data_IF_854323720720
#
_entry.id   IF_854323720720
#
_cell.length_a   1.000
_cell.length_b   1.000
_cell.length_c   1.000
_cell.angle_alpha   90.00
_cell.angle_beta   90.00
_cell.angle_gamma   90.00
#
_symmetry.space_group_name_H-M   'P 1'
#
loop_
_entity.id
_entity.type
_entity.pdbx_description
1 polymer ?
#
# COMPACT_ATOMS: atom_id res chain seq x y z
N UNK A 1 -1.32 -11.18 37.34
CA UNK A 1 -2.04 -12.15 36.30
C UNK A 1 -2.82 -11.54 35.33
N UNK A 2 -1.63 -11.64 34.29
CA UNK A 2 -1.57 -11.25 32.56
C UNK A 2 -2.25 -12.45 31.92
N UNK A 3 -3.64 -12.41 31.68
CA UNK A 3 -4.00 -13.33 30.79
C UNK A 3 -3.32 -13.06 29.58
N UNK A 4 -2.59 -14.54 28.70
CA UNK A 4 -2.16 -14.33 27.55
C UNK A 4 -3.37 -13.57 26.75
N UNK A 5 -3.09 -12.84 25.62
CA UNK A 5 -3.71 -12.26 24.23
C UNK A 5 -3.76 -13.51 23.47
N UNK A 6 -4.72 -13.97 23.20
CA UNK A 6 -5.14 -15.13 22.52
C UNK A 6 -5.00 -14.34 20.53
N UNK A 7 -3.98 -14.79 20.35
CA UNK A 7 -4.31 -14.48 18.94
C UNK A 7 -5.06 -15.03 18.09
N UNK A 8 -5.92 -14.80 17.62
CA UNK A 8 -6.59 -15.67 16.34
C UNK A 8 -6.31 -15.12 15.32
N UNK A 9 -5.37 -15.46 14.59
CA UNK A 9 -5.35 -15.65 13.09
C UNK A 9 -6.27 -15.65 12.38
N UNK A 10 -7.00 -14.43 11.86
CA UNK A 10 -8.37 -14.71 10.81
C UNK A 10 -7.44 -14.53 9.49
N UNK A 11 -8.16 -14.83 8.04
CA UNK A 11 -7.79 -14.98 7.03
C UNK A 11 -7.81 -13.11 6.72
N UNK A 12 -6.67 -12.73 6.05
CA UNK A 12 -6.48 -11.12 5.73
C UNK A 12 -7.66 -10.88 4.42
N UNK A 13 -8.21 -10.23 4.87
CA UNK A 13 -9.35 -9.19 3.92
C UNK A 13 -9.09 -8.02 3.44
N UNK A 14 -8.19 -7.36 2.69
CA UNK A 14 -7.48 -5.98 2.14
C UNK A 14 -8.90 -5.82 1.35
N UNK A 15 -9.30 -4.45 0.84
CA UNK A 15 -10.25 -3.47 0.14
C UNK A 15 -9.38 -3.97 -1.02
N UNK A 16 -10.46 -3.66 -1.86
CA UNK A 16 -10.21 -3.95 -3.39
C UNK A 16 -9.11 -2.93 -4.07
N UNK A 17 -9.52 -1.26 -3.76
CA UNK A 17 -8.78 -0.68 -4.26
C UNK A 17 -7.52 -0.44 -3.43
N UNK A 18 -7.21 -0.68 -2.56
CA UNK A 18 -5.72 -1.08 -1.99
C UNK A 18 -4.86 -1.85 -2.41
N UNK A 19 -5.36 -2.79 -2.64
CA UNK A 19 -4.62 -4.67 -3.03
C UNK A 19 -4.42 -4.08 -4.69
N UNK A 20 -5.35 -3.37 -5.28
CA UNK A 20 -5.45 -3.39 -6.69
C UNK A 20 -4.48 -2.04 -7.29
N UNK A 21 -3.89 -0.99 -6.22
CA UNK A 21 -3.03 -0.23 -5.93
C UNK A 21 -1.49 -0.76 -6.04
N UNK A 22 -1.58 -1.81 -4.88
CA UNK A 22 0.08 -2.59 -4.61
C UNK A 22 -0.05 -3.75 -5.55
N UNK A 23 -0.83 -4.04 -6.34
CA UNK A 23 -0.56 -4.87 -7.78
C UNK A 23 0.00 -4.42 -8.90
N UNK A 24 -0.39 -3.12 -9.18
CA UNK A 24 0.17 -2.30 -10.21
C UNK A 24 1.60 -1.99 -9.74
N UNK A 25 1.49 -1.05 -7.78
CA UNK A 25 3.20 -0.55 -7.91
C UNK A 25 3.54 -1.71 -7.91
N UNK A 26 3.72 -3.26 -7.14
CA UNK A 26 4.19 -4.22 -7.68
C UNK A 26 5.30 -4.82 -8.97
N UNK A 27 3.97 -4.69 -9.68
CA UNK A 27 4.22 -5.09 -11.11
C UNK A 27 5.42 -3.94 -12.07
N UNK A 28 5.25 -2.66 -11.41
CA UNK A 28 5.87 -1.41 -11.58
C UNK A 28 7.16 -2.04 -11.54
N UNK A 29 7.23 -2.22 -9.75
CA UNK A 29 8.72 -2.02 -9.12
C UNK A 29 9.72 -3.35 -9.32
N UNK A 30 8.84 -4.44 -9.86
CA UNK A 30 9.28 -5.49 -10.03
C UNK A 30 10.06 -6.29 -11.31
N UNK A 31 8.38 -6.24 -12.06
CA UNK A 31 8.05 -7.15 -13.11
C UNK A 31 8.12 -5.85 -14.92
N UNK A 32 9.24 -4.36 -14.27
CA UNK A 32 9.22 -3.28 -15.40
C UNK A 32 8.27 -2.73 -15.88
N UNK A 33 6.93 -3.10 -15.45
CA UNK A 33 5.79 -2.80 -15.91
C UNK A 33 5.82 -0.79 -16.32
N UNK A 34 5.18 -0.52 -16.89
CA UNK A 34 4.50 1.36 -17.16
C UNK A 34 3.36 1.53 -16.63
N UNK A 35 3.64 2.41 -15.61
CA UNK A 35 2.50 2.75 -14.54
C UNK A 35 1.08 3.23 -15.40
N UNK A 36 1.83 4.36 -16.33
CA UNK A 36 0.70 4.84 -17.40
C UNK A 36 0.32 3.88 -17.96
N UNK A 37 0.48 2.76 -18.77
CA UNK A 37 0.24 1.81 -19.43
C UNK A 37 -1.13 0.60 -18.40
N UNK A 38 -0.38 0.29 -17.30
CA UNK A 38 -1.16 -0.70 -16.22
C UNK A 38 -2.11 -0.54 -15.64
N UNK A 39 -2.14 0.88 -15.57
CA UNK A 39 -3.22 1.15 -14.18
C UNK A 39 -4.61 1.62 -15.09
N UNK A 40 -4.31 2.04 -15.88
CA UNK A 40 -5.69 2.80 -16.95
C UNK A 40 -5.98 1.26 -17.76
N UNK A 41 -5.13 0.04 -18.02
CA UNK A 41 -5.56 -1.54 -18.05
C UNK A 41 -6.54 -2.10 -17.25
N UNK A 42 -5.94 -2.22 -15.81
CA UNK A 42 -6.12 -2.55 -15.11
C UNK A 42 -7.82 -2.01 -14.24
N UNK A 43 -8.44 -0.62 -14.45
CA UNK A 43 -9.01 -0.14 -13.69
C UNK A 43 -10.30 0.08 -14.96
N UNK A 44 -9.86 -0.44 -16.58
CA UNK A 44 -10.78 -0.31 -17.43
C UNK A 44 -11.67 -2.07 -17.22
N UNK A 45 -10.85 -2.81 -16.59
CA UNK A 45 -11.18 -4.44 -16.32
C UNK A 45 -12.14 -4.43 -15.29
N UNK A 46 -12.01 -3.60 -14.34
CA UNK A 46 -12.36 -3.59 -12.45
C UNK A 46 -14.07 -2.48 -12.82
N UNK A 47 -14.44 -3.77 -12.12
CA UNK A 47 -15.91 -3.34 -11.58
C UNK A 47 -15.94 -1.70 -10.40
N UNK A 48 -14.24 -1.55 -10.02
CA UNK A 48 -14.46 -0.24 -9.23
C UNK A 48 -15.67 0.92 -9.32
N UNK A 49 -15.97 1.45 -8.89
CA UNK A 49 -16.79 2.37 -8.91
C UNK A 49 -15.82 4.10 -9.14
N UNK A 50 -16.82 5.06 -9.77
CA UNK A 50 -15.61 6.24 -10.42
C UNK A 50 -14.78 6.41 -8.68
N UNK A 51 -15.63 6.47 -7.72
CA UNK A 51 -14.32 7.12 -6.59
C UNK A 51 -13.21 6.46 -6.08
N UNK A 52 -13.39 4.85 -5.80
CA UNK A 52 -12.89 3.81 -5.55
C UNK A 52 -11.46 4.27 -6.92
N UNK A 53 -12.08 4.17 -8.54
CA UNK A 53 -10.77 4.12 -9.79
C UNK A 53 -9.92 5.35 -9.32
N UNK A 54 -10.47 7.03 -8.56
CA UNK A 54 -9.83 7.82 -8.67
C UNK A 54 -8.88 7.46 -7.50
N UNK A 55 -9.47 7.06 -6.65
CA UNK A 55 -8.82 6.67 -5.05
C UNK A 55 -7.14 6.32 -5.25
N UNK A 56 -7.80 4.32 -6.32
CA UNK A 56 -6.79 3.71 -6.49
C UNK A 56 -5.56 4.31 -7.10
N UNK A 57 -5.61 5.53 -8.32
CA UNK A 57 -5.50 6.83 -9.53
C UNK A 57 -3.86 7.09 -8.32
N UNK A 58 -5.03 7.63 -7.29
CA UNK A 58 -3.79 8.94 -6.46
C UNK A 58 -2.73 7.46 -5.75
N UNK A 59 -3.66 7.15 -5.52
CA UNK A 59 -2.56 5.55 -4.40
C UNK A 59 -1.05 5.17 -5.68
N UNK A 60 -1.51 5.06 -6.43
CA UNK A 60 -0.83 4.18 -7.78
C UNK A 60 0.12 6.06 -8.12
N UNK A 61 -0.13 6.74 -8.37
CA UNK A 61 0.50 7.84 -9.05
C UNK A 61 1.62 8.58 -8.03
N UNK A 62 0.52 8.71 -6.50
CA UNK A 62 1.20 9.46 -5.78
C UNK A 62 2.70 8.89 -5.20
N UNK A 63 2.08 7.41 -4.84
CA UNK A 63 3.11 6.47 -4.17
C UNK A 63 4.41 6.41 -5.02
N UNK A 64 4.55 6.25 -6.11
CA UNK A 64 5.59 6.96 -7.20
C UNK A 64 6.00 7.71 -7.72
N UNK A 65 5.24 9.56 -7.74
CA UNK A 65 5.72 10.35 -7.69
C UNK A 65 6.77 10.78 -6.15
N UNK A 66 6.49 10.32 -5.36
CA UNK A 66 6.79 10.79 -3.91
C UNK A 66 7.52 9.88 -3.11
N UNK A 67 8.19 8.67 -4.02
CA UNK A 67 8.69 7.49 -3.49
C UNK A 67 9.71 8.04 -2.47
N UNK A 68 10.73 8.62 -3.31
CA UNK A 68 11.87 9.92 -2.59
C UNK A 68 11.53 9.78 -0.57
N UNK A 69 10.16 11.24 -0.84
CA UNK A 69 9.78 11.45 0.43
C UNK A 69 9.43 10.47 1.53
N UNK A 70 8.79 9.19 0.89
CA UNK A 70 8.39 8.43 1.66
C UNK A 70 9.15 7.15 2.20
N UNK A 71 10.38 7.32 1.42
CA UNK A 71 12.03 6.68 1.85
C UNK A 71 12.20 7.14 3.08
N UNK A 72 12.36 8.29 2.69
CA UNK A 72 12.82 9.33 4.36
C UNK A 72 11.91 8.96 5.15
N UNK A 73 11.10 9.19 5.04
CA UNK A 73 9.78 8.86 6.46
C UNK A 73 10.01 7.96 6.88
N UNK A 74 9.84 6.68 6.02
CA UNK A 74 10.55 5.42 6.55
C UNK A 74 11.62 5.10 6.96
N UNK A 75 12.98 5.56 6.54
CA UNK A 75 14.40 5.40 7.17
C UNK A 75 14.38 6.03 8.61
N UNK A 76 13.29 6.74 8.88
CA UNK A 76 13.55 7.63 10.26
C UNK A 76 12.25 7.12 11.25
N UNK A 77 11.48 6.35 10.79
CA UNK A 77 10.57 5.54 11.86
C UNK A 77 11.41 3.83 12.16
N UNK A 78 11.85 3.68 11.21
CA UNK A 78 12.28 2.20 11.58
C UNK A 78 13.95 1.85 11.74
N UNK A 79 13.64 0.92 12.87
CA UNK A 79 15.07 0.72 13.08
C UNK A 79 15.90 0.19 12.55
N UNK A 80 15.23 -0.48 10.81
CA UNK A 80 15.89 -1.01 10.07
C UNK A 80 16.17 -0.25 8.92
N UNK A 81 17.50 -0.61 8.21
CA UNK A 81 17.39 0.25 6.76
C UNK A 81 16.45 0.01 6.10
N UNK A 82 16.06 0.21 4.67
CA UNK A 82 15.26 0.13 3.69
C UNK A 82 15.77 -1.12 3.00
N UNK A 83 16.48 -1.18 3.03
CA UNK A 83 17.73 -2.54 2.20
C UNK A 83 17.29 -3.84 3.24
N UNK A 84 17.18 -3.63 4.31
CA UNK A 84 16.95 -4.69 5.47
C UNK A 84 15.59 -5.14 5.59
N UNK A 85 14.12 -4.09 4.80
CA UNK A 85 12.91 -4.10 5.10
C UNK A 85 12.63 -5.28 3.62
N UNK A 86 11.88 -6.50 3.51
CA UNK A 86 11.40 -7.17 2.81
C UNK A 86 10.58 -5.97 1.60
N UNK A 87 11.32 -6.57 -0.07
CA UNK A 87 10.64 -5.60 -0.85
C UNK A 87 9.05 -5.28 -0.82
N UNK A 88 8.39 -6.32 -0.64
CA UNK A 88 6.93 -6.43 -0.55
C UNK A 88 6.42 -5.43 0.64
N UNK A 89 7.09 -5.86 1.68
CA UNK A 89 6.43 -4.84 2.89
C UNK A 89 6.96 -3.61 2.94
N UNK A 90 8.15 -2.94 2.23
CA UNK A 90 8.44 -1.47 1.99
C UNK A 90 7.81 -1.14 1.02
N UNK A 91 6.70 -1.82 -0.31
CA UNK A 91 6.29 -1.68 -1.08
C UNK A 91 4.47 -0.67 -0.07
N UNK A 92 4.02 -1.79 0.63
CA UNK A 92 2.92 -1.66 1.68
C UNK A 92 3.24 -0.50 2.58
N UNK A 93 4.59 -0.11 3.22
CA UNK A 93 5.01 1.11 3.76
C UNK A 93 5.21 2.25 2.97
N UNK A 94 5.60 2.12 1.89
CA UNK A 94 5.21 3.27 1.16
C UNK A 94 3.40 3.99 0.48
N UNK A 95 2.85 2.40 0.10
CA UNK A 95 1.76 3.62 0.50
C UNK A 95 0.65 3.83 1.39
N UNK A 96 1.32 3.07 2.52
CA UNK A 96 1.30 3.29 4.29
C UNK A 96 1.28 4.90 4.40
N UNK A 97 2.61 5.32 3.82
CA UNK A 97 3.03 6.39 4.27
C UNK A 97 2.39 7.38 3.26
N UNK A 98 2.19 7.34 2.03
CA UNK A 98 1.16 8.09 1.29
C UNK A 98 -0.02 8.05 1.74
N UNK A 99 -0.92 7.42 2.06
CA UNK A 99 -2.35 7.95 2.87
C UNK A 99 -2.23 8.38 4.01
N UNK A 100 -0.97 8.70 4.84
CA UNK A 100 -1.24 9.43 6.20
C UNK A 100 -0.61 10.45 5.93
N UNK A 101 0.71 11.03 4.81
CA UNK A 101 0.93 11.94 4.44
C UNK A 101 0.51 13.35 3.38
N UNK A 102 0.31 12.27 3.04
CA UNK A 102 -0.44 12.97 1.45
C UNK A 102 -2.28 12.88 1.02
N UNK A 103 -2.56 12.20 1.71
CA UNK A 103 -4.39 11.80 1.98
C UNK A 103 -4.59 12.42 3.02
N UNK A 104 -6.45 13.27 2.82
CA UNK A 104 -7.10 13.56 3.73
C UNK A 104 -7.61 11.31 4.25
N UNK A 105 -6.97 11.03 4.64
CA UNK A 105 -7.47 9.54 5.25
C UNK A 105 -7.32 9.45 6.98
N UNK A 106 -7.74 9.16 7.49
CA UNK A 106 -8.11 8.79 9.28
C UNK A 106 -6.97 7.90 9.10
N UNK A 107 -5.46 8.21 10.27
CA UNK A 107 -4.59 7.15 10.43
C UNK A 107 -4.74 6.32 11.00
N UNK A 108 -5.62 5.80 11.66
CA UNK A 108 -5.99 4.95 12.18
C UNK A 108 -6.94 3.45 10.86
N UNK A 109 -7.38 4.13 9.77
CA UNK A 109 -8.12 3.73 8.51
C UNK A 109 -6.99 3.23 7.91
N UNK A 110 -5.91 3.80 7.58
CA UNK A 110 -4.62 4.07 6.58
C UNK A 110 -3.87 2.89 7.38
N UNK A 111 -3.44 2.78 8.74
CA UNK A 111 -2.74 2.01 8.99
C UNK A 111 -3.44 0.27 9.07
N UNK A 112 -4.99 0.52 9.24
CA UNK A 112 -5.35 -0.98 9.78
C UNK A 112 -5.60 -1.57 8.45
N UNK A 113 -5.96 -0.97 7.34
CA UNK A 113 -6.13 -1.28 5.83
C UNK A 113 -4.94 -1.79 5.33
N UNK A 114 -3.24 -0.83 5.43
CA UNK A 114 -2.46 -0.96 4.95
C UNK A 114 -1.88 -2.12 5.63
N UNK A 115 -2.36 -3.15 7.28
CA UNK A 115 -2.02 -3.76 7.77
C UNK A 115 -2.22 -4.82 7.18
N UNK A 116 -3.76 -5.10 6.57
CA UNK A 116 -4.96 -5.89 6.48
C UNK A 116 -4.22 -6.22 4.81
N UNK A 117 -3.75 -5.88 4.35
CA UNK A 117 -3.03 -5.65 2.78
C UNK A 117 -1.57 -6.04 3.01
N UNK A 118 -0.68 -5.60 3.83
CA UNK A 118 0.65 -6.42 4.04
C UNK A 118 0.77 -7.95 4.81
N UNK A 119 -0.93 -8.31 5.26
CA UNK A 119 -0.66 -9.96 5.70
C UNK A 119 -1.55 -10.46 4.53
N UNK A 120 -1.87 -10.07 3.27
CA UNK A 120 -2.24 -10.60 2.20
C UNK A 120 -0.94 -10.86 0.98
N UNK A 121 -0.12 -10.01 1.15
CA UNK A 121 0.79 -10.36 -0.07
C UNK A 121 1.60 -10.78 0.32
#
# INVERSE_FOLDING_TARGET
>A
MNKPFKKSFTKPNPDLPRLMAYEVLYEVTFDGGYSNLLLPKRLEKSELDPRDRSFVTELVYGTLRMQGKHDFQISKSSARTLAQIDPKVLLCLRLGVHQIYEMRIPDHAAVSATVELARKV
#
